data_IF_526753511063
#
_entry.id   IF_526753511063
#
_cell.length_a   1.000
_cell.length_b   1.000
_cell.length_c   1.000
_cell.angle_alpha   90.00
_cell.angle_beta   90.00
_cell.angle_gamma   90.00
#
_symmetry.space_group_name_H-M   'P 1'
#
loop_
_entity.id
_entity.type
_entity.pdbx_description
1 polymer ?
#
# COMPACT_ATOMS: atom_id res chain seq x y z
N UNK A 1 -63.55 -32.30 84.12
CA UNK A 1 -64.68 -32.14 83.28
C UNK A 1 -64.25 -31.44 82.38
N UNK A 2 -63.42 -31.57 81.03
CA UNK A 2 -63.20 -31.25 80.03
C UNK A 2 -62.92 -32.21 78.56
N UNK A 3 -63.27 -32.33 77.57
CA UNK A 3 -63.25 -33.26 76.65
C UNK A 3 -62.43 -32.88 75.60
N UNK A 4 -61.19 -33.72 75.51
CA UNK A 4 -60.63 -33.53 74.71
C UNK A 4 -60.38 -33.69 72.83
N UNK A 5 -60.23 -32.91 72.30
CA UNK A 5 -60.50 -33.01 70.30
C UNK A 5 -59.91 -33.84 69.84
N UNK A 6 -60.01 -34.96 69.05
CA UNK A 6 -59.79 -35.72 68.21
C UNK A 6 -59.09 -35.28 66.58
N UNK A 7 -57.78 -36.10 66.61
CA UNK A 7 -56.38 -35.90 65.54
C UNK A 7 -57.10 -36.45 64.59
N UNK A 8 -57.45 -35.45 63.59
CA UNK A 8 -57.84 -35.85 62.30
C UNK A 8 -56.51 -36.34 61.50
N UNK A 9 -56.14 -37.78 61.12
CA UNK A 9 -55.09 -37.76 60.48
C UNK A 9 -55.36 -37.98 58.88
N UNK A 10 -54.67 -37.09 58.01
CA UNK A 10 -54.54 -37.07 56.45
C UNK A 10 -54.60 -38.31 55.82
N UNK A 11 -55.00 -38.93 55.25
CA UNK A 11 -55.04 -40.33 54.26
C UNK A 11 -53.39 -39.98 53.04
N UNK A 12 -52.79 -40.53 53.47
CA UNK A 12 -51.48 -40.85 52.52
C UNK A 12 -51.67 -41.14 51.17
N UNK A 13 -52.33 -40.54 49.65
CA UNK A 13 -52.62 -41.20 48.42
C UNK A 13 -51.14 -41.33 48.16
N UNK A 14 -51.40 -42.81 47.17
CA UNK A 14 -49.89 -43.42 47.43
C UNK A 14 -50.13 -43.31 45.84
N UNK A 15 -49.02 -42.20 45.06
CA UNK A 15 -49.28 -41.94 43.60
C UNK A 15 -48.50 -43.41 43.12
N UNK A 16 -48.89 -43.80 41.91
CA UNK A 16 -48.32 -44.74 41.16
C UNK A 16 -47.02 -44.26 41.03
N UNK A 17 -46.07 -45.70 40.67
CA UNK A 17 -44.50 -44.86 39.84
C UNK A 17 -44.57 -44.65 38.37
N UNK A 18 -46.06 -44.93 37.87
CA UNK A 18 -46.69 -44.56 36.06
C UNK A 18 -46.55 -42.99 36.17
N UNK A 19 -47.38 -42.84 37.69
CA UNK A 19 -47.93 -41.28 36.90
C UNK A 19 -47.07 -40.26 37.40
N UNK A 20 -45.90 -40.53 38.17
CA UNK A 20 -44.60 -39.60 38.03
C UNK A 20 -43.89 -39.63 36.60
N UNK A 21 -43.42 -40.81 36.14
CA UNK A 21 -42.76 -41.08 34.96
C UNK A 21 -43.90 -40.43 33.60
N UNK A 22 -44.81 -40.37 33.58
CA UNK A 22 -45.69 -39.66 32.76
C UNK A 22 -45.21 -37.87 32.85
N UNK A 23 -45.72 -37.42 34.25
CA UNK A 23 -45.42 -35.97 34.39
C UNK A 23 -43.80 -35.66 34.21
N UNK A 24 -42.78 -36.42 34.47
CA UNK A 24 -41.35 -36.23 34.14
C UNK A 24 -41.27 -35.99 32.46
N UNK A 25 -42.18 -37.02 32.00
CA UNK A 25 -41.50 -36.91 30.21
C UNK A 25 -42.61 -35.61 29.63
N UNK A 26 -43.83 -35.38 30.16
CA UNK A 26 -44.57 -34.50 29.76
C UNK A 26 -43.91 -32.85 29.94
N UNK A 27 -42.75 -32.77 30.79
CA UNK A 27 -41.97 -31.66 31.18
C UNK A 27 -40.65 -31.58 30.87
N UNK A 28 -39.94 -32.66 30.14
CA UNK A 28 -39.17 -32.44 29.06
C UNK A 28 -39.48 -32.39 28.06
N UNK A 29 -40.11 -32.65 27.29
CA UNK A 29 -40.98 -32.45 25.99
C UNK A 29 -41.48 -30.74 25.75
N UNK A 30 -41.39 -29.94 26.83
CA UNK A 30 -42.03 -28.86 26.59
C UNK A 30 -40.73 -27.79 26.41
N UNK A 31 -39.93 -28.40 27.27
CA UNK A 31 -38.78 -27.61 27.58
C UNK A 31 -37.75 -27.62 26.45
N UNK A 32 -37.97 -28.15 25.48
CA UNK A 32 -36.80 -28.46 24.31
C UNK A 32 -37.65 -27.73 23.07
N UNK A 33 -38.85 -27.00 23.05
CA UNK A 33 -39.65 -26.70 22.18
C UNK A 33 -39.24 -25.65 22.34
N UNK A 34 -38.90 -24.92 23.72
CA UNK A 34 -39.10 -23.09 24.02
C UNK A 34 -37.43 -22.91 23.19
N UNK A 35 -36.47 -23.96 23.32
CA UNK A 35 -34.84 -23.81 23.43
C UNK A 35 -35.00 -23.56 21.64
N UNK A 36 -35.98 -23.41 21.02
CA UNK A 36 -35.28 -23.33 19.33
C UNK A 36 -35.71 -21.97 18.62
N UNK A 37 -36.40 -21.11 19.31
CA UNK A 37 -36.27 -20.33 19.46
C UNK A 37 -35.84 -18.55 19.72
N UNK A 38 -34.70 -19.07 19.87
CA UNK A 38 -33.66 -17.91 20.74
C UNK A 38 -32.44 -18.16 20.49
N UNK A 39 -32.14 -18.28 19.20
CA UNK A 39 -30.64 -18.16 18.72
C UNK A 39 -30.80 -16.92 17.77
N UNK A 40 -30.12 -15.64 18.31
CA UNK A 40 -29.85 -14.86 17.14
C UNK A 40 -28.97 -15.21 16.43
N UNK A 41 -29.79 -15.47 15.01
CA UNK A 41 -29.11 -15.29 13.57
C UNK A 41 -28.08 -14.38 13.57
N UNK A 42 -26.97 -14.70 14.05
CA UNK A 42 -25.74 -13.74 13.99
C UNK A 42 -25.68 -13.29 12.38
N UNK A 43 -26.86 -12.38 12.23
CA UNK A 43 -26.50 -11.78 11.06
C UNK A 43 -25.26 -10.87 10.30
N UNK A 44 -24.48 -12.01 9.58
CA UNK A 44 -23.35 -11.82 9.13
C UNK A 44 -23.67 -10.35 8.32
N UNK A 45 -23.78 -9.43 8.94
CA UNK A 45 -23.75 -7.57 8.81
C UNK A 45 -22.48 -7.43 8.61
N UNK A 46 -21.37 -8.15 8.13
CA UNK A 46 -20.65 -7.64 7.38
C UNK A 46 -20.92 -7.31 6.00
N UNK A 47 -21.21 -6.33 5.94
CA UNK A 47 -22.17 -5.51 5.09
C UNK A 47 -21.04 -5.26 3.75
N UNK A 48 -21.35 -6.24 2.67
CA UNK A 48 -20.59 -6.37 1.25
C UNK A 48 -19.44 -5.15 1.10
N UNK A 49 -18.36 -5.44 1.62
CA UNK A 49 -16.90 -5.14 1.46
C UNK A 49 -16.89 -4.42 -0.32
N UNK A 50 -16.60 -3.84 -1.14
CA UNK A 50 -16.57 -2.59 -0.30
C UNK A 50 -18.14 -1.83 -0.68
N UNK A 51 -18.57 -1.00 0.01
CA UNK A 51 -20.04 -0.56 -0.27
C UNK A 51 -19.61 1.53 -0.67
N UNK A 52 -18.81 1.85 -0.52
CA UNK A 52 -18.13 3.12 -0.99
C UNK A 52 -16.96 2.73 -1.97
N UNK A 53 -16.58 4.54 -2.69
CA UNK A 53 -15.21 4.59 -3.43
C UNK A 53 -14.20 4.35 -2.55
N UNK A 54 -12.90 3.88 -2.77
CA UNK A 54 -11.65 3.64 -1.88
C UNK A 54 -10.91 4.25 -2.98
N UNK A 55 -10.20 5.32 -1.57
CA UNK A 55 -9.14 6.36 -1.86
C UNK A 55 -7.92 5.31 -2.17
N UNK A 56 -6.88 5.55 -3.32
CA UNK A 56 -5.96 5.21 -3.75
C UNK A 56 -5.09 6.49 -3.65
N UNK A 57 -4.04 6.09 -2.46
CA UNK A 57 -3.06 7.05 -2.12
C UNK A 57 -1.75 7.13 -3.05
N UNK A 58 -0.88 7.70 -3.92
CA UNK A 58 0.29 8.01 -4.29
C UNK A 58 1.32 8.92 -4.13
N UNK A 59 1.96 8.58 -3.66
CA UNK A 59 2.91 9.12 -2.68
C UNK A 59 4.22 10.37 -4.14
N UNK A 60 3.98 9.92 -5.25
CA UNK A 60 4.44 10.85 -6.50
C UNK A 60 3.77 11.35 -7.17
N UNK A 61 4.05 12.24 -8.36
CA UNK A 61 3.50 13.55 -8.74
C UNK A 61 2.77 12.69 -9.58
N UNK A 62 1.75 13.02 -10.52
CA UNK A 62 0.75 12.57 -11.70
C UNK A 62 2.35 11.92 -12.69
N UNK A 63 2.16 11.10 -13.68
CA UNK A 63 3.02 10.81 -15.08
C UNK A 63 4.19 10.21 -14.38
N UNK A 64 4.43 9.99 -12.84
CA UNK A 64 5.50 9.19 -12.31
C UNK A 64 5.42 7.86 -13.01
N UNK A 65 6.10 6.63 -12.41
CA UNK A 65 5.98 5.28 -12.96
C UNK A 65 4.66 4.81 -11.75
N UNK A 66 4.82 5.30 -10.69
CA UNK A 66 4.25 4.63 -9.75
C UNK A 66 2.54 5.04 -9.95
N UNK A 67 2.71 5.99 -10.29
CA UNK A 67 1.14 6.75 -10.85
C UNK A 67 0.68 6.24 -11.85
N UNK A 68 1.03 5.67 -12.96
CA UNK A 68 0.68 4.78 -14.40
C UNK A 68 0.70 3.71 -13.38
N UNK A 69 1.55 3.07 -12.88
CA UNK A 69 0.91 1.71 -12.41
C UNK A 69 -0.40 1.94 -11.21
N UNK A 70 -0.18 2.74 -9.89
CA UNK A 70 -1.65 2.78 -9.32
C UNK A 70 -3.06 3.30 -10.35
N UNK A 71 -3.01 4.20 -11.06
CA UNK A 71 -3.85 4.41 -12.01
C UNK A 71 -4.41 2.64 -12.69
N UNK A 72 -3.59 2.30 -12.97
CA UNK A 72 -3.58 1.25 -13.78
C UNK A 72 -4.37 -0.32 -13.66
N UNK A 73 -3.77 -0.22 -11.72
CA UNK A 73 -4.67 -0.92 -10.85
C UNK A 73 -5.62 -0.39 -10.40
N UNK A 74 -6.21 0.71 -10.59
CA UNK A 74 -7.23 1.26 -9.99
C UNK A 74 -8.69 1.28 -11.01
N UNK A 75 -8.03 1.36 -12.52
CA UNK A 75 -9.20 0.52 -13.51
C UNK A 75 -9.18 -1.21 -12.97
N UNK A 76 -8.12 -1.76 -13.25
CA UNK A 76 -8.44 -2.89 -12.90
C UNK A 76 -9.59 -3.51 -11.46
N UNK A 77 -8.89 -3.15 -10.61
CA UNK A 77 -9.54 -3.07 -9.21
C UNK A 77 -11.42 -2.66 -9.42
N UNK A 78 -11.30 -1.43 -9.91
CA UNK A 78 -12.92 -1.02 -9.92
C UNK A 78 -13.78 -1.99 -10.25
N UNK A 79 -13.00 -2.56 -11.54
CA UNK A 79 -14.22 -3.48 -12.69
C UNK A 79 -14.28 -4.64 -11.60
N UNK A 80 -13.25 -5.46 -10.67
CA UNK A 80 -14.09 -6.22 -10.15
C UNK A 80 -14.52 -6.18 -8.55
N UNK A 81 -14.26 -4.74 -7.85
CA UNK A 81 -14.55 -4.84 -7.02
C UNK A 81 -16.25 -4.14 -6.48
N UNK A 82 -16.37 -3.75 -8.01
CA UNK A 82 -17.90 -2.94 -7.80
C UNK A 82 -18.09 -1.51 -7.83
N UNK A 83 -16.54 -1.04 -7.22
CA UNK A 83 -16.19 0.32 -6.43
C UNK A 83 -15.48 1.42 -7.36
N UNK A 84 -15.35 2.53 -7.27
CA UNK A 84 -14.63 3.21 -8.12
C UNK A 84 -13.08 3.14 -7.65
N UNK A 85 -12.33 3.26 -7.68
CA UNK A 85 -10.97 3.53 -7.26
C UNK A 85 -10.23 4.60 -7.42
N UNK A 86 -9.99 5.99 -6.37
CA UNK A 86 -9.75 7.59 -6.27
C UNK A 86 -8.55 7.42 -6.42
N UNK A 87 -7.89 7.87 -7.37
CA UNK A 87 -6.21 8.16 -7.18
C UNK A 87 -6.00 9.29 -7.01
N UNK A 88 -5.34 9.64 -5.65
CA UNK A 88 -4.90 10.73 -4.90
C UNK A 88 -3.77 11.40 -5.00
N UNK A 89 -2.91 12.04 -5.31
CA UNK A 89 -1.71 12.00 -5.15
C UNK A 89 -1.06 12.91 -4.52
N UNK A 90 -0.37 12.40 -3.43
CA UNK A 90 0.45 13.16 -2.48
C UNK A 90 2.01 13.28 -2.28
N UNK A 91 2.71 13.87 -3.33
CA UNK A 91 3.75 13.89 -3.67
C UNK A 91 4.52 14.71 -2.73
N UNK A 92 6.27 14.83 -2.23
CA UNK A 92 6.70 15.26 -1.95
C UNK A 92 8.05 14.48 -0.57
N UNK A 93 9.15 15.05 -0.49
CA UNK A 93 9.95 14.88 0.22
C UNK A 93 10.11 13.49 0.25
N UNK A 94 10.51 12.74 -1.26
CA UNK A 94 10.82 11.92 -1.38
C UNK A 94 10.21 10.50 -1.40
N UNK A 95 8.40 10.98 -1.34
CA UNK A 95 7.36 10.03 -1.28
C UNK A 95 6.73 10.35 0.29
N UNK A 96 7.94 10.20 0.94
CA UNK A 96 7.68 9.99 2.86
C UNK A 96 5.71 10.88 3.16
N UNK A 97 5.84 11.98 2.22
CA UNK A 97 4.40 12.48 2.43
C UNK A 97 3.18 11.60 2.15
N UNK A 98 2.70 10.71 1.58
CA UNK A 98 1.92 10.29 0.76
C UNK A 98 1.71 9.47 1.31
N UNK A 99 3.54 8.24 1.75
CA UNK A 99 3.52 7.28 2.65
C UNK A 99 2.30 7.68 3.92
N UNK A 100 2.96 9.05 5.14
CA UNK A 100 2.72 9.36 6.09
C UNK A 100 0.92 9.44 5.93
N UNK A 101 0.34 9.68 4.73
CA UNK A 101 -1.25 9.82 4.90
C UNK A 101 -1.55 8.89 4.56
N UNK A 102 -1.10 8.05 4.56
CA UNK A 102 -1.48 6.46 4.42
C UNK A 102 -1.58 5.54 5.20
N UNK A 103 -0.19 5.91 6.22
CA UNK A 103 -0.04 5.59 8.02
C UNK A 103 -1.23 6.15 8.77
N UNK A 104 -1.61 7.14 8.25
CA UNK A 104 -2.59 7.78 9.72
C UNK A 104 -4.23 7.52 8.93
N UNK A 105 -4.21 6.97 8.02
CA UNK A 105 -5.51 6.68 7.57
C UNK A 105 -6.43 5.71 8.86
N UNK A 106 -7.66 5.51 8.43
CA UNK A 106 -8.26 4.29 9.11
C UNK A 106 -8.15 3.11 8.42
N UNK A 107 -7.81 1.98 9.16
CA UNK A 107 -7.63 1.00 8.53
C UNK A 107 -8.84 -0.23 8.41
N UNK A 108 -9.61 0.71 7.77
CA UNK A 108 -10.80 0.30 7.37
C UNK A 108 -11.60 -0.35 5.57
N UNK A 109 -9.72 -0.67 5.12
CA UNK A 109 -9.48 -1.16 3.83
C UNK A 109 -10.20 0.09 2.63
N UNK A 110 -10.31 1.40 3.08
CA UNK A 110 -11.01 2.24 2.27
C UNK A 110 -9.75 3.76 1.72
N UNK A 111 -8.80 3.19 2.35
CA UNK A 111 -7.23 3.67 1.78
C UNK A 111 -6.13 3.26 1.81
N UNK A 112 -5.81 2.67 0.49
CA UNK A 112 -4.93 1.98 -0.10
C UNK A 112 -3.93 2.31 -0.39
N UNK A 113 -2.39 2.20 -0.31
CA UNK A 113 -1.12 2.92 -0.68
C UNK A 113 -0.22 2.37 -1.87
N UNK A 114 -0.39 3.32 -3.16
CA UNK A 114 0.27 2.51 -3.98
C UNK A 114 1.51 3.08 -4.27
N UNK A 115 2.53 2.54 -3.16
CA UNK A 115 4.08 2.82 -2.92
C UNK A 115 5.36 1.83 -4.07
N UNK A 116 6.29 2.71 -3.95
CA UNK A 116 7.59 2.44 -4.32
C UNK A 116 8.75 2.24 -3.09
N UNK A 117 9.79 1.04 -3.51
CA UNK A 117 11.00 0.68 -2.53
C UNK A 117 11.15 1.90 -1.81
N UNK A 118 12.00 3.45 -2.59
CA UNK A 118 12.38 4.13 -1.66
C UNK A 118 12.02 4.84 -0.59
N UNK A 119 10.78 5.29 -0.31
CA UNK A 119 10.14 5.77 0.59
C UNK A 119 9.69 4.64 1.54
N UNK A 120 9.36 3.56 1.52
CA UNK A 120 8.86 2.04 1.97
C UNK A 120 10.83 1.78 2.76
N UNK A 121 11.14 1.20 2.15
CA UNK A 121 12.68 0.77 2.57
C UNK A 121 14.06 1.12 2.52
N UNK A 122 14.40 2.31 1.71
CA UNK A 122 15.17 3.18 1.96
C UNK A 122 15.46 3.98 2.84
N UNK A 123 14.07 5.16 2.55
CA UNK A 123 14.30 6.49 3.19
C UNK A 123 14.15 6.11 4.81
N UNK A 124 13.70 5.51 5.45
CA UNK A 124 13.82 4.73 6.80
C UNK A 124 15.10 4.41 7.47
N UNK A 125 16.11 3.92 6.62
CA UNK A 125 17.40 3.39 7.05
C UNK A 125 18.55 4.71 6.84
N UNK A 126 17.91 5.29 6.42
CA UNK A 126 18.86 7.14 5.69
C UNK A 126 18.50 8.05 6.82
N UNK A 127 16.86 8.27 7.21
CA UNK A 127 16.44 9.30 7.80
C UNK A 127 15.58 8.56 8.58
N UNK A 128 14.90 9.84 9.58
CA UNK A 128 14.03 9.68 10.33
C UNK A 128 12.32 9.88 9.66
N UNK A 129 11.63 8.65 9.66
CA UNK A 129 10.02 9.33 9.00
C UNK A 129 9.40 9.11 9.53
N UNK A 130 7.90 9.82 9.51
CA UNK A 130 6.92 10.42 10.47
C UNK A 130 5.94 8.95 10.50
N UNK A 131 6.51 7.85 10.35
CA UNK A 131 5.61 6.48 9.87
C UNK A 131 6.70 5.53 10.07
N UNK A 132 6.04 3.94 10.67
CA UNK A 132 6.58 2.75 10.80
C UNK A 132 6.46 1.98 9.63
N UNK A 133 7.64 1.88 8.51
CA UNK A 133 7.16 0.84 7.26
C UNK A 133 6.86 -0.25 7.30
N UNK A 134 6.97 -0.99 8.92
CA UNK A 134 7.10 -2.53 9.13
C UNK A 134 5.73 -2.36 9.81
N UNK A 135 5.26 -1.56 10.51
CA UNK A 135 3.86 -1.65 11.61
C UNK A 135 2.77 -0.84 11.03
N UNK A 136 3.18 0.11 10.11
CA UNK A 136 1.61 1.31 9.93
C UNK A 136 1.39 0.67 8.80
N UNK A 137 2.01 -0.17 8.16
CA UNK A 137 1.23 -0.64 6.79
C UNK A 137 0.67 -2.98 6.72
N UNK A 138 -0.07 -2.71 6.26
CA UNK A 138 -0.56 -3.89 5.52
C UNK A 138 -0.20 -4.25 4.03
N UNK A 139 1.01 -4.92 3.73
CA UNK A 139 1.02 -5.41 2.74
C UNK A 139 0.39 -6.10 1.90
N UNK A 140 -0.37 -5.55 0.90
CA UNK A 140 -1.17 -6.27 -0.19
C UNK A 140 -0.06 -7.55 -1.35
N UNK A 141 0.11 -6.99 -2.26
CA UNK A 141 0.81 -7.42 -3.31
C UNK A 141 2.18 -6.73 -3.78
N UNK A 142 2.84 -6.88 -4.49
CA UNK A 142 3.96 -6.54 -5.45
C UNK A 142 3.12 -6.29 -6.37
N UNK A 143 2.99 -4.89 -7.05
CA UNK A 143 2.01 -5.02 -8.66
C UNK A 143 3.00 -5.49 -9.49
N UNK A 144 4.51 -4.85 -9.42
CA UNK A 144 5.56 -4.88 -10.57
C UNK A 144 6.89 -4.86 -9.98
N UNK A 145 7.39 -5.21 -11.53
CA UNK A 145 8.76 -4.52 -11.02
C UNK A 145 9.34 -3.82 -12.10
N UNK A 146 9.65 -2.73 -12.41
CA UNK A 146 10.18 -1.64 -13.05
C UNK A 146 11.91 -1.16 -13.39
N UNK A 147 12.26 -1.87 -14.58
CA UNK A 147 13.75 -1.45 -14.50
C UNK A 147 13.98 -0.42 -15.11
N UNK A 148 15.28 0.71 -13.86
CA UNK A 148 15.70 1.73 -14.50
C UNK A 148 16.65 1.81 -15.72
N UNK A 149 16.72 2.86 -16.26
CA UNK A 149 17.54 3.10 -17.28
C UNK A 149 18.58 4.34 -16.84
N UNK A 150 19.74 4.08 -17.34
CA UNK A 150 20.65 5.49 -17.12
C UNK A 150 20.48 6.12 -18.96
N UNK A 151 19.93 7.73 -18.70
CA UNK A 151 19.71 8.49 -19.24
C UNK A 151 20.13 9.95 -19.60
N UNK A 152 20.37 10.17 -21.18
CA UNK A 152 21.10 11.64 -20.98
C UNK A 152 20.32 12.12 -22.08
N UNK A 153 20.25 13.20 -22.93
CA UNK A 153 20.33 13.79 -24.03
C UNK A 153 20.70 13.35 -25.45
N UNK A 154 19.73 13.33 -26.11
CA UNK A 154 19.96 12.15 -27.47
C UNK A 154 21.34 12.83 -28.44
N UNK A 155 21.45 13.82 -28.05
CA UNK A 155 23.04 14.54 -28.69
C UNK A 155 24.00 14.74 -27.65
N UNK A 156 24.01 14.13 -26.32
CA UNK A 156 25.03 13.95 -25.27
C UNK A 156 26.10 12.91 -25.90
N UNK A 157 27.55 13.89 -25.38
CA UNK A 157 28.65 12.88 -25.78
C UNK A 157 28.87 11.37 -25.88
N UNK A 158 28.38 10.80 -24.66
CA UNK A 158 28.40 9.57 -23.95
C UNK A 158 27.36 8.38 -25.27
N UNK A 159 27.97 7.39 -25.60
CA UNK A 159 27.13 6.89 -25.99
C UNK A 159 26.08 5.70 -25.65
N UNK A 160 27.13 5.24 -24.39
CA UNK A 160 26.91 3.79 -23.37
C UNK A 160 27.31 4.81 -22.53
N UNK A 161 27.72 3.32 -21.03
CA UNK A 161 27.74 3.74 -19.47
C UNK A 161 28.94 3.99 -19.73
N UNK A 162 30.01 3.22 -20.05
CA UNK A 162 31.48 3.11 -20.15
C UNK A 162 32.06 4.22 -20.58
N UNK A 163 31.28 4.67 -21.92
CA UNK A 163 31.51 6.31 -22.66
C UNK A 163 31.36 7.29 -21.30
N UNK A 164 30.35 7.49 -20.63
CA UNK A 164 29.83 8.46 -19.78
C UNK A 164 30.92 8.22 -18.57
N UNK A 165 31.31 7.24 -18.25
CA UNK A 165 32.34 6.95 -16.58
C UNK A 165 33.27 7.62 -17.63
N UNK A 166 34.11 7.69 -18.28
CA UNK A 166 35.13 8.32 -18.76
C UNK A 166 35.64 9.32 -19.14
N UNK A 167 33.98 10.02 -19.82
CA UNK A 167 34.11 11.66 -19.50
C UNK A 167 33.42 12.45 -18.79
N UNK A 168 33.31 11.56 -17.78
CA UNK A 168 32.72 12.03 -16.28
C UNK A 168 34.43 12.62 -15.52
N UNK A 169 35.33 10.98 -15.41
CA UNK A 169 36.16 11.24 -15.25
C UNK A 169 37.37 12.17 -15.70
N UNK A 170 37.39 12.43 -16.96
CA UNK A 170 37.91 13.28 -17.61
C UNK A 170 37.93 15.04 -17.48
N UNK A 171 36.74 15.27 -16.76
CA UNK A 171 36.40 16.50 -16.59
C UNK A 171 35.66 16.49 -15.35
N UNK A 172 36.13 16.59 -14.30
CA UNK A 172 35.57 16.28 -12.45
C UNK A 172 35.21 18.08 -12.39
N UNK A 173 34.21 17.58 -11.93
CA UNK A 173 33.30 18.77 -11.50
C UNK A 173 32.26 19.17 -12.74
N UNK A 174 32.39 19.20 -13.89
CA UNK A 174 31.98 19.87 -14.84
C UNK A 174 30.50 18.96 -15.38
N UNK A 175 29.83 17.78 -14.74
CA UNK A 175 28.62 17.59 -14.99
C UNK A 175 28.22 17.22 -13.70
N UNK A 176 26.85 17.24 -13.40
CA UNK A 176 25.80 16.59 -12.41
C UNK A 176 24.82 15.83 -13.27
N UNK A 177 24.42 15.00 -12.00
CA UNK A 177 23.23 14.28 -12.10
C UNK A 177 21.86 14.67 -11.70
N UNK A 178 20.33 13.93 -12.28
CA UNK A 178 19.43 14.78 -12.01
C UNK A 178 18.48 13.33 -10.82
N UNK A 179 17.41 14.09 -10.28
CA UNK A 179 16.90 12.42 -9.72
C UNK A 179 14.96 13.22 -9.25
N UNK A 180 14.32 12.54 -8.92
CA UNK A 180 13.08 12.96 -8.90
C UNK A 180 12.77 13.77 -7.45
N UNK A 181 14.16 13.52 -7.05
CA UNK A 181 14.27 14.10 -5.55
C UNK A 181 15.09 13.24 -4.35
N UNK A 182 15.67 13.97 -3.65
CA UNK A 182 16.67 13.28 -2.64
C UNK A 182 15.62 12.07 -1.97
N UNK A 183 16.38 10.92 -1.93
CA UNK A 183 16.38 9.78 -1.33
C UNK A 183 15.10 8.91 -2.14
N UNK A 184 14.74 9.50 -3.57
CA UNK A 184 13.97 8.50 -4.75
C UNK A 184 15.29 7.70 -4.97
N UNK A 185 14.70 6.21 -5.30
CA UNK A 185 15.72 5.01 -5.94
C UNK A 185 16.34 5.82 -6.99
N UNK A 186 16.00 6.63 -7.84
CA UNK A 186 16.77 7.40 -9.19
C UNK A 186 18.35 7.98 -8.62
N UNK A 187 17.98 8.52 -7.15
CA UNK A 187 19.35 9.08 -6.58
C UNK A 187 19.94 8.21 -6.07
N UNK A 188 19.27 7.00 -5.37
CA UNK A 188 20.15 6.03 -4.30
C UNK A 188 20.97 5.31 -5.98
N UNK A 189 20.53 5.21 -7.26
CA UNK A 189 21.26 4.80 -8.37
C UNK A 189 22.28 5.45 -8.34
N UNK A 190 22.35 6.76 -8.96
CA UNK A 190 23.01 7.62 -8.92
C UNK A 190 24.21 7.08 -7.94
N UNK A 191 23.88 7.47 -6.84
CA UNK A 191 25.03 7.73 -5.83
C UNK A 191 25.79 6.08 -5.82
N UNK A 192 25.01 5.01 -6.01
CA UNK A 192 25.86 3.65 -6.05
C UNK A 192 26.49 3.57 -7.13
N UNK A 193 25.93 4.08 -8.39
CA UNK A 193 27.18 4.24 -9.45
C UNK A 193 28.14 4.96 -9.39
N UNK A 194 28.02 6.19 -8.25
CA UNK A 194 29.39 6.78 -8.72
C UNK A 194 29.85 6.04 -7.91
N UNK A 195 29.60 5.63 -6.75
CA UNK A 195 30.49 4.77 -6.26
C UNK A 195 31.41 3.53 -6.88
N UNK A 196 31.11 2.99 -7.18
CA UNK A 196 31.41 1.60 -7.81
C UNK A 196 32.21 2.51 -8.99
N UNK A 197 32.16 3.15 -9.51
CA UNK A 197 32.75 4.01 -10.76
C UNK A 197 33.70 5.08 -10.24
N UNK A 198 33.65 5.60 -9.14
CA UNK A 198 34.67 6.13 -8.21
C UNK A 198 34.73 7.58 -9.05
N UNK A 199 33.13 8.26 -9.34
CA UNK A 199 32.88 9.28 -9.59
C UNK A 199 32.59 10.37 -8.63
N UNK A 200 32.86 11.58 -8.90
CA UNK A 200 32.20 12.96 -7.76
C UNK A 200 31.67 13.83 -8.61
N UNK A 201 30.06 13.20 -8.46
CA UNK A 201 29.39 14.21 -9.22
C UNK A 201 28.33 15.18 -8.76
N UNK A 202 28.14 16.30 -8.61
CA UNK A 202 26.67 17.33 -7.77
C UNK A 202 25.41 16.49 -8.22
N UNK A 203 24.89 16.61 -7.36
CA UNK A 203 23.04 15.51 -7.36
C UNK A 203 22.30 17.23 -7.43
N UNK A 204 21.45 16.76 -8.51
CA UNK A 204 20.61 18.00 -8.58
C UNK A 204 19.00 17.37 -8.72
N UNK A 205 18.30 17.60 -7.04
CA UNK A 205 16.75 16.98 -6.66
C UNK A 205 15.59 18.01 -7.43
N UNK A 206 15.00 17.38 -8.14
CA UNK A 206 13.53 17.83 -8.94
C UNK A 206 12.56 17.09 -8.12
N UNK A 207 11.18 18.00 -8.11
CA UNK A 207 10.18 17.68 -7.81
C UNK A 207 8.80 16.84 -8.98
N UNK A 208 9.85 15.80 -9.18
CA UNK A 208 9.91 14.61 -9.32
C UNK A 208 10.11 14.07 -10.63
N UNK A 209 9.32 12.94 -11.70
CA UNK A 209 10.92 12.44 -12.72
C UNK A 209 10.69 13.41 -14.25
N UNK A 210 9.69 14.08 -14.29
CA UNK A 210 9.36 15.05 -15.65
C UNK A 210 9.90 16.38 -15.53
N UNK A 211 10.05 17.29 -14.31
CA UNK A 211 11.06 17.57 -14.37
C UNK A 211 12.48 17.77 -14.55
N UNK A 212 13.19 16.74 -13.85
CA UNK A 212 14.58 16.26 -13.73
C UNK A 212 14.64 15.99 -15.78
N UNK A 213 13.81 14.92 -15.98
CA UNK A 213 13.95 14.84 -17.27
C UNK A 213 13.97 15.89 -18.33
N UNK A 214 13.40 16.91 -18.44
CA UNK A 214 13.08 17.92 -18.86
C UNK A 214 14.34 18.80 -19.00
N UNK A 215 15.32 19.22 -18.03
CA UNK A 215 16.48 19.62 -17.72
C UNK A 215 17.13 18.65 -18.66
N UNK A 216 17.33 17.34 -18.00
CA UNK A 216 18.26 16.01 -18.66
C UNK A 216 17.77 16.43 -20.60
N UNK A 217 17.14 16.81 -20.75
CA UNK A 217 16.13 16.89 -22.45
C UNK A 217 17.26 18.53 -22.87
N UNK A 218 16.86 19.34 -21.75
CA UNK A 218 17.58 20.55 -22.18
C UNK A 218 19.18 20.82 -22.05
N UNK A 219 19.91 19.53 -21.65
CA UNK A 219 21.18 19.63 -21.80
C UNK A 219 21.74 20.27 -20.20
N UNK A 220 20.84 20.90 -19.52
CA UNK A 220 20.89 21.32 -18.23
C UNK A 220 22.13 20.67 -17.31
N UNK A 221 21.11 19.38 -17.06
CA UNK A 221 22.01 18.44 -16.55
C UNK A 221 22.01 17.31 -17.41
N UNK A 222 23.28 16.62 -17.51
CA UNK A 222 23.97 15.73 -17.64
C UNK A 222 23.18 14.12 -17.98
N UNK A 223 22.57 13.47 -16.85
CA UNK A 223 22.18 12.22 -16.95
C UNK A 223 20.93 12.13 -16.00
N UNK A 224 20.43 11.20 -15.93
CA UNK A 224 19.73 10.62 -14.75
C UNK A 224 19.33 9.40 -14.92
N UNK A 225 18.99 8.69 -13.49
CA UNK A 225 18.38 7.29 -13.82
C UNK A 225 16.80 7.27 -13.57
N UNK A 226 16.26 6.68 -14.35
CA UNK A 226 14.70 6.95 -14.52
C UNK A 226 14.35 5.70 -14.82
N UNK A 227 12.79 4.82 -14.28
CA UNK A 227 12.07 4.45 -14.52
C UNK A 227 11.90 3.83 -16.27
N UNK A 228 12.19 2.67 -16.97
CA UNK A 228 11.51 2.82 -18.41
C UNK A 228 9.94 3.20 -18.62
N UNK A 229 9.23 2.79 -17.63
CA UNK A 229 7.87 2.87 -18.18
C UNK A 229 8.19 4.91 -18.43
N UNK A 230 8.52 5.32 -18.17
CA UNK A 230 8.34 6.88 -18.22
C UNK A 230 9.29 7.24 -18.89
N UNK A 231 10.40 6.80 -18.99
CA UNK A 231 11.87 7.29 -20.47
C UNK A 231 11.93 7.16 -21.86
N UNK A 232 11.32 5.55 -21.90
CA UNK A 232 10.78 4.92 -23.14
C UNK A 232 10.05 5.40 -24.38
N UNK A 233 9.03 6.68 -24.42
CA UNK A 233 8.72 7.28 -24.80
C UNK A 233 9.36 8.07 -25.40
N UNK A 234 10.14 8.96 -24.83
CA UNK A 234 11.16 10.05 -25.14
C UNK A 234 12.44 9.51 -25.65
N UNK A 235 12.92 7.80 -25.48
CA UNK A 235 14.27 7.06 -26.00
C UNK A 235 13.43 7.32 -27.29
N UNK A 236 12.26 6.92 -27.71
CA UNK A 236 11.95 6.58 -29.29
C UNK A 236 11.57 7.42 -29.54
N UNK A 237 11.81 8.85 -29.01
CA UNK A 237 10.66 10.07 -29.95
C UNK A 237 12.11 10.53 -30.23
N UNK A 238 13.45 10.03 -30.05
CA UNK A 238 15.06 10.85 -30.50
C UNK A 238 15.37 11.95 -29.45
N UNK A 239 14.30 11.60 -28.38
CA UNK A 239 14.57 13.40 -27.14
C UNK A 239 15.79 12.50 -26.18
N UNK A 240 15.97 11.67 -25.66
CA UNK A 240 16.94 10.93 -25.05
C UNK A 240 17.55 9.55 -25.50
N UNK A 241 18.81 9.44 -24.72
CA UNK A 241 18.89 8.15 -25.06
C UNK A 241 19.55 7.33 -24.31
N UNK A 242 18.88 6.11 -23.73
CA UNK A 242 19.48 5.57 -22.76
C UNK A 242 20.74 4.93 -22.83
N UNK A 243 21.57 4.88 -21.99
CA UNK A 243 23.12 4.17 -22.04
C UNK A 243 23.07 2.68 -21.26
N UNK A 244 21.94 2.05 -20.44
CA UNK A 244 21.93 0.99 -19.92
C UNK A 244 21.10 0.85 -18.94
#
# INVERSE_FOLDING_TARGET
MKAKPALHQPSATTQSPDDVRRSLLGAFSVSLASASLGLPAVSDAQGAYPTKPIRMVIPWPPGQATDLVGRSLAVGLSRVLGQAIVSDNKAGAGGMIGCDVAAKAKPDGYTILAASSGPLTVIPLVQPTPYDAQKDFTYIAMACITPYVLVTASDFPAKDAAALVALVKANPGKYNFGSSGTGATGHLMGEAFHAAAGLSVVHVPFKGTLPALTEVMAGRVAYCFETASVVMPFIRDGRLRGLG
#
